data_IF_194037015421
#
_entry.id   IF_194037015421
#
_cell.length_a   1.000
_cell.length_b   1.000
_cell.length_c   1.000
_cell.angle_alpha   90.00
_cell.angle_beta   90.00
_cell.angle_gamma   90.00
#
_symmetry.space_group_name_H-M   'P 1'
#
loop_
_entity.id
_entity.type
_entity.pdbx_description
1 polymer ?
#
# COMPACT_ATOMS: atom_id res chain seq x y z
N UNK A 1 11.49 -16.55 15.86
CA UNK A 1 10.09 -15.23 15.61
C UNK A 1 10.39 -14.96 13.95
N UNK A 2 9.48 -15.03 13.00
CA UNK A 2 9.43 -14.43 11.62
C UNK A 2 9.65 -13.19 11.81
N UNK A 3 10.90 -12.73 11.31
CA UNK A 3 11.07 -11.16 10.77
C UNK A 3 9.47 -10.74 9.98
N UNK A 4 9.28 -9.72 9.94
CA UNK A 4 7.85 -8.83 9.38
C UNK A 4 8.69 -8.50 7.65
N UNK A 5 8.06 -8.33 6.67
CA UNK A 5 8.05 -7.58 5.98
C UNK A 5 8.27 -5.59 6.44
N UNK A 6 9.76 -5.01 6.52
CA UNK A 6 9.96 -3.82 6.84
C UNK A 6 9.56 -3.01 5.64
N UNK A 7 8.56 -1.99 5.57
CA UNK A 7 8.05 -1.36 4.08
C UNK A 7 8.95 0.41 4.78
N UNK A 8 10.36 0.78 4.17
CA UNK A 8 10.28 2.37 3.91
C UNK A 8 9.94 3.23 2.87
N UNK A 9 8.92 4.14 2.96
CA UNK A 9 8.12 4.66 1.99
C UNK A 9 7.90 6.14 1.80
N UNK A 10 7.86 7.00 1.49
CA UNK A 10 7.51 8.72 1.53
C UNK A 10 6.19 8.40 2.00
N UNK A 11 5.38 7.68 0.78
CA UNK A 11 4.05 7.50 1.39
C UNK A 11 3.27 6.63 1.40
N UNK A 12 2.36 6.90 2.99
CA UNK A 12 1.69 5.27 3.22
C UNK A 12 0.14 5.49 2.67
N UNK A 13 -0.12 4.62 1.49
CA UNK A 13 -1.45 4.47 1.32
C UNK A 13 -2.64 3.97 2.03
N UNK A 14 -3.33 5.13 2.10
CA UNK A 14 -4.51 4.93 2.97
C UNK A 14 -5.81 5.25 1.97
N UNK A 15 -7.33 4.81 2.75
CA UNK A 15 -8.33 5.39 2.07
C UNK A 15 -8.87 6.49 2.19
N UNK A 16 -9.47 7.52 1.80
CA UNK A 16 -9.73 8.64 2.00
C UNK A 16 -10.81 8.91 3.16
N UNK A 17 -11.67 7.63 2.81
CA UNK A 17 -12.64 7.98 3.73
C UNK A 17 -13.00 7.67 4.83
N UNK A 18 -12.28 5.69 5.05
CA UNK A 18 -12.05 5.36 6.45
C UNK A 18 -10.65 5.42 6.99
N UNK A 19 -9.89 5.85 6.34
CA UNK A 19 -8.78 5.78 6.81
C UNK A 19 -7.56 3.95 7.04
N UNK A 20 -8.55 3.12 6.62
CA UNK A 20 -7.80 1.80 6.32
C UNK A 20 -6.68 2.05 5.72
N UNK A 21 -5.70 1.15 5.93
CA UNK A 21 -4.39 0.78 5.19
C UNK A 21 -4.86 0.19 3.93
N UNK A 22 -3.75 0.67 2.83
CA UNK A 22 -4.20 -0.41 1.29
C UNK A 22 -3.48 -1.60 1.71
N UNK A 23 -4.10 -2.70 1.98
CA UNK A 23 -3.93 -4.44 2.30
C UNK A 23 -4.66 -5.74 0.83
N UNK A 24 -4.36 -6.73 1.37
CA UNK A 24 -3.84 -7.31 0.02
C UNK A 24 -5.62 -7.81 -0.46
N UNK A 25 -6.51 -7.13 0.43
CA UNK A 25 -8.05 -7.61 0.25
C UNK A 25 -8.25 -6.96 -0.55
N UNK A 26 -7.46 -5.39 -0.94
CA UNK A 26 -7.97 -4.28 -1.72
C UNK A 26 -8.96 -5.03 -3.07
N UNK A 27 -9.65 -3.76 -4.09
CA UNK A 27 -9.23 -4.04 -5.40
C UNK A 27 -8.76 -3.52 -6.22
N UNK A 28 -7.80 -3.78 -7.39
CA UNK A 28 -7.27 -2.93 -8.21
C UNK A 28 -7.49 -3.16 -9.30
N UNK A 29 -9.02 -2.60 -10.00
CA UNK A 29 -9.65 -1.89 -10.94
C UNK A 29 -8.94 -2.05 -12.48
N UNK A 30 -7.47 -1.13 -12.32
CA UNK A 30 -6.87 -0.63 -12.71
C UNK A 30 -5.31 -0.04 -12.42
N UNK A 31 -4.36 0.25 -12.84
CA UNK A 31 -3.18 0.97 -12.18
C UNK A 31 -3.34 1.98 -11.52
N UNK A 32 -4.32 2.89 -11.83
CA UNK A 32 -4.23 4.27 -10.74
C UNK A 32 -5.37 4.46 -9.80
N UNK A 33 -5.88 3.19 -9.71
CA UNK A 33 -7.51 3.15 -8.33
C UNK A 33 -6.89 2.05 -7.93
N UNK A 34 -7.83 2.03 -6.66
CA UNK A 34 -7.69 0.54 -5.70
C UNK A 34 -9.28 1.01 -5.09
N UNK A 35 -10.49 0.04 -5.00
CA UNK A 35 -11.13 -0.04 -3.66
C UNK A 35 -10.90 -0.65 -2.68
N UNK A 36 -11.13 0.11 -1.97
CA UNK A 36 -11.18 -0.06 -0.26
C UNK A 36 -12.14 -1.38 -0.11
N UNK A 37 -11.89 -2.55 0.87
CA UNK A 37 -12.72 -3.89 1.05
C UNK A 37 -13.60 -3.60 2.27
N UNK A 38 -13.02 -2.44 2.99
CA UNK A 38 -14.05 -2.10 4.34
C UNK A 38 -15.12 -1.25 3.87
N UNK A 39 -14.60 0.21 3.29
CA UNK A 39 -16.03 0.90 2.59
C UNK A 39 -16.33 0.97 1.45
N UNK A 40 -15.57 0.39 0.61
CA UNK A 40 -16.33 0.04 -0.99
C UNK A 40 -15.95 1.42 -1.74
N UNK A 41 -14.80 2.47 -1.05
CA UNK A 41 -14.63 3.42 -2.28
C UNK A 41 -13.93 3.36 -2.88
N UNK A 42 -13.97 3.71 -4.02
CA UNK A 42 -12.88 4.09 -4.99
C UNK A 42 -11.87 5.43 -4.77
N UNK A 43 -10.51 4.78 -4.54
CA UNK A 43 -9.75 5.94 -4.35
C UNK A 43 -8.42 5.83 -5.47
N UNK A 44 -7.56 6.68 -5.56
CA UNK A 44 -6.67 6.91 -5.89
C UNK A 44 -5.65 6.28 -5.92
N UNK A 45 -4.98 5.85 -6.67
CA UNK A 45 -3.42 4.94 -6.65
C UNK A 45 -2.38 5.69 -6.78
N UNK A 46 -1.59 5.89 -5.79
CA UNK A 46 -0.35 7.02 -5.99
C UNK A 46 0.97 6.77 -7.00
N UNK A 47 1.44 7.44 -8.23
CA UNK A 47 2.31 7.39 -8.69
C UNK A 47 3.53 6.55 -8.09
N UNK A 48 4.48 6.76 -6.94
CA UNK A 48 5.15 6.45 -6.29
C UNK A 48 4.79 4.64 -5.80
N UNK A 49 3.30 4.82 -5.77
CA UNK A 49 2.96 2.90 -5.65
C UNK A 49 3.23 1.98 -6.62
N UNK A 50 3.75 2.66 -7.54
CA UNK A 50 4.16 2.08 -8.61
C UNK A 50 5.83 1.46 -8.39
N UNK A 51 6.44 1.94 -7.68
CA UNK A 51 7.96 1.56 -7.19
C UNK A 51 7.81 0.73 -6.31
N UNK A 52 8.50 -0.39 -6.13
CA UNK A 52 8.64 -1.26 -5.32
C UNK A 52 10.16 -1.16 -4.84
N UNK A 53 9.61 -0.70 -3.47
CA UNK A 53 10.66 -0.44 -1.84
C UNK A 53 11.89 -2.16 -2.25
N UNK A 54 11.31 -2.79 -2.47
CA UNK A 54 12.32 -4.31 -1.82
C UNK A 54 12.93 -4.45 -3.30
N UNK A 55 12.35 -4.58 -3.82
CA UNK A 55 13.32 -4.61 -5.59
C UNK A 55 14.12 -3.56 -5.87
N UNK A 56 13.62 -2.59 -5.64
CA UNK A 56 13.74 -1.03 -6.42
C UNK A 56 13.72 -1.04 -7.97
N UNK A 57 12.43 -2.19 -8.07
CA UNK A 57 11.75 -1.84 -9.37
C UNK A 57 10.53 -1.40 -9.53
N UNK A 58 10.46 -0.54 -11.75
CA UNK A 58 8.90 -0.07 -11.95
C UNK A 58 7.88 -1.21 -11.84
N UNK A 59 6.69 -0.99 -12.15
CA UNK A 59 6.29 -1.33 -12.76
C UNK A 59 4.80 -2.68 -12.57
N UNK A 60 4.48 -2.36 -11.27
CA UNK A 60 3.22 -3.73 -10.68
C UNK A 60 3.51 -3.51 -9.31
N UNK A 61 2.10 -2.71 -9.01
CA UNK A 61 1.37 -2.47 -7.78
C UNK A 61 1.22 -3.74 -6.78
N UNK A 62 0.97 -4.88 -7.57
CA UNK A 62 0.63 -6.54 -6.92
C UNK A 62 1.69 -7.09 -6.34
N UNK A 63 3.19 -6.39 -6.58
CA UNK A 63 3.99 -7.08 -6.33
C UNK A 63 4.68 -6.43 -5.05
N UNK A 64 4.38 -5.46 -4.36
CA UNK A 64 4.89 -4.51 -3.19
C UNK A 64 4.16 -5.04 -1.86
N UNK A 65 5.02 -5.52 -0.55
CA UNK A 65 4.62 -5.91 0.94
C UNK A 65 3.20 -6.22 0.80
N UNK A 66 2.94 -4.69 0.95
CA UNK A 66 1.63 -4.20 1.82
C UNK A 66 0.56 -4.75 1.12
N UNK A 67 0.32 -4.88 -0.46
CA UNK A 67 -0.62 -5.83 -1.32
C UNK A 67 -0.33 -7.66 -1.22
N UNK A 68 0.85 -8.01 -1.12
CA UNK A 68 0.85 -9.43 -0.72
C UNK A 68 0.81 -9.96 0.60
N UNK A 69 1.33 -9.41 1.48
CA UNK A 69 1.15 -9.81 2.86
C UNK A 69 0.20 -9.05 3.69
N UNK A 70 -0.52 -9.82 4.84
CA UNK A 70 -1.77 -9.68 5.39
C UNK A 70 -0.87 -8.88 6.69
N UNK A 71 0.46 -9.51 7.12
CA UNK A 71 1.04 -8.85 7.81
C UNK A 71 2.42 -7.72 7.84
N UNK A 72 2.93 -6.94 7.73
CA UNK A 72 3.82 -5.96 7.35
C UNK A 72 3.83 -4.65 8.41
N UNK A 73 5.24 -3.97 8.42
CA UNK A 73 5.73 -2.94 9.01
C UNK A 73 5.63 -1.97 8.70
N UNK A 74 5.36 -0.90 9.15
CA UNK A 74 5.64 0.43 7.97
C UNK A 74 6.87 1.32 8.97
N UNK A 75 7.90 1.96 7.99
CA UNK A 75 8.37 3.08 9.08
C UNK A 75 7.44 4.32 8.84
N UNK A 76 7.00 5.07 10.12
CA UNK A 76 6.52 6.18 9.88
C UNK A 76 7.34 7.10 9.69
N UNK A 77 6.97 8.27 8.44
CA UNK A 77 7.06 9.30 7.78
C UNK A 77 6.96 9.89 8.89
N UNK A 78 7.72 11.34 8.87
CA UNK A 78 7.64 12.60 9.59
C UNK A 78 6.31 12.89 9.84
N UNK A 79 5.76 12.86 8.82
CA UNK A 79 4.17 13.64 9.06
C UNK A 79 2.92 12.48 10.03
N UNK A 80 3.46 11.57 10.38
CA UNK A 80 2.76 10.94 11.54
C UNK A 80 3.04 11.17 13.16
N UNK A 81 3.96 12.15 13.15
CA UNK A 81 4.65 13.13 14.23
C UNK A 81 4.03 14.37 14.80
#
# INVERSE_FOLDING_TARGET
MKNLNVINTSTIVRCRACRTYINPFVQLPDQRHWKCNLCFRVNDLPDEFMWDPVTKSFGDPVRRPEIKYATVEFIAPSEYM
#
